data_IF_637067371080
#
_entry.id   IF_637067371080
#
_cell.length_a   1.000
_cell.length_b   1.000
_cell.length_c   1.000
_cell.angle_alpha   90.00
_cell.angle_beta   90.00
_cell.angle_gamma   90.00
#
_symmetry.space_group_name_H-M   'P 1'
#
loop_
_entity.id
_entity.type
_entity.pdbx_description
1 polymer ?
#
# COMPACT_ATOMS: atom_id res chain seq x y z
N UNK A 1 -30.96 -20.29 11.56
CA UNK A 1 -29.89 -19.10 11.61
C UNK A 1 -28.61 -19.46 10.48
N UNK A 2 -27.99 -18.41 9.80
CA UNK A 2 -27.17 -19.12 8.94
C UNK A 2 -25.91 -18.54 9.77
N UNK A 3 -24.90 -19.53 9.82
CA UNK A 3 -23.64 -19.63 10.19
C UNK A 3 -22.54 -18.60 9.50
N UNK A 4 -22.88 -17.40 9.28
CA UNK A 4 -21.53 -17.27 8.32
C UNK A 4 -20.31 -17.38 8.52
N UNK A 5 -19.69 -17.73 9.76
CA UNK A 5 -18.27 -17.98 10.18
C UNK A 5 -17.94 -18.96 9.37
N UNK A 6 -18.81 -20.08 9.68
CA UNK A 6 -18.95 -21.53 9.45
C UNK A 6 -18.51 -21.28 8.03
N UNK A 7 -18.83 -20.58 7.44
CA UNK A 7 -19.50 -20.49 5.44
C UNK A 7 -17.71 -19.82 4.91
N UNK A 8 -17.49 -18.89 5.93
CA UNK A 8 -16.24 -17.66 5.38
C UNK A 8 -15.28 -18.43 6.17
N UNK A 9 -15.16 -19.56 7.12
CA UNK A 9 -14.26 -20.34 6.80
C UNK A 9 -13.58 -21.10 5.97
N UNK A 10 -15.09 -22.39 5.32
CA UNK A 10 -14.52 -23.04 4.35
C UNK A 10 -14.61 -22.31 3.16
N UNK A 11 -14.48 -21.24 2.82
CA UNK A 11 -13.94 -20.91 1.29
C UNK A 11 -12.67 -20.15 1.55
N UNK A 12 -12.29 -19.38 2.82
CA UNK A 12 -10.60 -19.29 2.79
C UNK A 12 -10.20 -20.61 3.10
N UNK A 13 -10.61 -21.57 3.56
CA UNK A 13 -9.61 -23.01 3.44
C UNK A 13 -9.77 -23.54 1.80
N UNK A 14 -11.02 -23.62 1.31
CA UNK A 14 -10.60 -24.01 -0.04
C UNK A 14 -9.84 -23.29 -0.78
N UNK A 15 -9.37 -21.71 -0.91
CA UNK A 15 -8.73 -21.27 -1.37
C UNK A 15 -7.07 -21.10 -0.82
N UNK A 16 -6.98 -21.84 0.43
CA UNK A 16 -5.74 -22.04 0.64
C UNK A 16 -5.06 -23.17 0.05
N UNK A 17 -6.18 -24.14 -0.12
CA UNK A 17 -6.19 -25.65 -0.46
C UNK A 17 -6.07 -25.33 -2.46
N UNK A 18 -6.01 -24.97 -2.93
CA UNK A 18 -5.95 -24.11 -4.32
C UNK A 18 -4.70 -23.53 -4.75
N UNK A 19 -4.03 -22.97 -3.48
CA UNK A 19 -2.92 -22.30 -4.05
C UNK A 19 -3.57 -20.70 -4.41
N UNK A 20 -4.88 -20.15 -4.29
CA UNK A 20 -5.69 -19.00 -4.52
C UNK A 20 -5.43 -17.90 -3.51
N UNK A 21 -4.91 -18.15 -2.33
CA UNK A 21 -5.21 -17.45 -1.25
C UNK A 21 -4.17 -16.63 -1.89
N UNK A 22 -4.45 -15.28 -1.52
CA UNK A 22 -3.25 -14.53 -1.48
C UNK A 22 -2.79 -13.69 -0.39
N UNK A 23 -1.29 -14.09 -0.05
CA UNK A 23 -0.75 -13.49 0.98
C UNK A 23 0.15 -11.87 0.96
N UNK A 24 -0.43 -10.51 1.37
CA UNK A 24 0.33 -9.78 1.20
C UNK A 24 1.80 -9.10 1.91
N UNK A 25 2.65 -9.32 1.37
CA UNK A 25 3.96 -9.16 1.77
C UNK A 25 4.22 -7.49 2.30
N UNK A 26 4.48 -7.68 3.69
CA UNK A 26 4.98 -6.08 4.32
C UNK A 26 6.30 -6.39 3.83
N UNK A 27 6.37 -4.61 3.27
CA UNK A 27 7.79 -4.10 2.75
C UNK A 27 8.08 -2.70 3.41
N UNK A 28 9.22 -3.46 3.62
CA UNK A 28 9.92 -1.87 4.61
C UNK A 28 10.82 -1.34 3.42
N UNK A 29 9.67 0.21 2.98
CA UNK A 29 10.93 1.18 1.79
C UNK A 29 11.17 2.24 2.26
N UNK A 30 12.83 2.76 1.70
CA UNK A 30 12.63 3.41 2.20
C UNK A 30 13.05 4.37 0.84
N UNK A 31 13.00 5.88 0.51
CA UNK A 31 13.36 7.07 -0.38
C UNK A 31 14.82 6.57 -0.78
N UNK A 32 15.74 6.75 0.43
CA UNK A 32 16.99 6.56 0.08
C UNK A 32 17.92 5.16 -0.48
N UNK A 33 17.18 4.08 -0.59
CA UNK A 33 17.30 3.14 -0.67
C UNK A 33 16.54 2.02 -2.20
N UNK A 34 15.56 3.24 -2.75
CA UNK A 34 14.55 3.08 -3.93
C UNK A 34 15.43 2.54 -5.11
N UNK A 35 15.68 1.29 -5.49
CA UNK A 35 14.13 0.75 -5.70
C UNK A 35 14.26 -0.64 -4.83
N UNK A 36 15.18 -0.87 -3.93
CA UNK A 36 15.71 -1.56 -2.79
C UNK A 36 14.45 -2.09 -1.99
N UNK A 37 14.05 -2.87 -1.40
CA UNK A 37 13.12 -3.00 0.17
C UNK A 37 13.58 -4.01 1.02
N UNK A 38 13.24 -4.09 2.11
CA UNK A 38 13.27 -5.15 3.16
C UNK A 38 12.08 -5.77 3.22
N UNK A 39 12.06 -6.98 3.30
CA UNK A 39 10.96 -7.55 4.11
C UNK A 39 10.87 -8.95 5.25
N UNK A 40 10.35 -9.13 6.17
CA UNK A 40 10.58 -10.08 6.99
C UNK A 40 10.10 -11.44 6.81
N UNK A 41 10.86 -12.51 6.48
CA UNK A 41 10.30 -14.09 6.41
C UNK A 41 9.43 -14.61 7.06
N UNK A 42 8.93 -15.53 7.43
CA UNK A 42 8.12 -16.13 8.32
C UNK A 42 9.14 -16.67 9.42
N UNK A 43 9.99 -16.73 9.55
CA UNK A 43 11.03 -17.15 10.33
C UNK A 43 11.24 -16.09 10.95
N UNK A 44 11.16 -14.55 10.66
CA UNK A 44 11.78 -13.48 11.26
C UNK A 44 13.10 -12.98 10.75
N UNK A 45 13.79 -13.95 9.20
CA UNK A 45 14.85 -13.39 8.86
C UNK A 45 14.73 -12.21 7.94
N UNK A 46 15.27 -10.96 7.82
CA UNK A 46 15.22 -9.78 6.63
C UNK A 46 15.68 -10.16 5.99
N UNK A 47 15.03 -9.99 4.51
CA UNK A 47 15.87 -9.81 3.95
C UNK A 47 15.12 -8.66 2.64
N UNK A 48 16.59 -8.57 1.83
CA UNK A 48 16.83 -7.38 0.84
C UNK A 48 16.10 -8.06 -0.83
N UNK A 49 15.28 -7.07 -1.36
CA UNK A 49 14.88 -7.51 -2.80
C UNK A 49 14.85 -6.06 -3.19
N UNK A 50 14.74 -6.48 -4.41
CA UNK A 50 14.41 -5.22 -5.76
C UNK A 50 13.17 -5.16 -5.91
N UNK A 51 12.05 -4.27 -5.84
CA UNK A 51 11.31 -3.94 -6.44
C UNK A 51 10.82 -3.91 -8.02
N UNK A 52 10.85 -4.55 -8.53
CA UNK A 52 10.53 -5.14 -10.43
C UNK A 52 8.76 -4.51 -10.81
N UNK A 53 8.24 -4.87 -9.83
CA UNK A 53 6.30 -4.69 -9.79
C UNK A 53 5.77 -3.17 -9.24
N UNK A 54 6.72 -2.01 -9.32
CA UNK A 54 6.37 -1.05 -9.20
C UNK A 54 5.22 -0.35 -10.20
N UNK A 55 4.12 0.62 -10.17
CA UNK A 55 3.85 1.30 -11.15
C UNK A 55 4.69 2.96 -11.48
N UNK A 56 5.49 2.96 -10.26
CA UNK A 56 6.00 4.20 -10.20
C UNK A 56 7.50 4.31 -11.24
N UNK A 57 6.80 3.82 -12.86
CA UNK A 57 8.13 4.30 -14.23
C UNK A 57 8.63 5.28 -14.11
N UNK A 58 8.10 6.82 -14.28
CA UNK A 58 9.21 8.06 -13.23
C UNK A 58 9.88 8.10 -12.17
N UNK A 59 9.61 7.51 -11.10
CA UNK A 59 10.46 7.15 -9.73
C UNK A 59 9.61 8.46 -9.22
N UNK A 60 8.72 9.34 -9.20
CA UNK A 60 7.99 10.24 -8.56
C UNK A 60 7.60 10.23 -7.15
N UNK A 61 7.29 8.90 -6.51
CA UNK A 61 7.45 8.61 -5.40
C UNK A 61 8.57 9.05 -4.27
N UNK A 62 9.71 8.89 -5.08
CA UNK A 62 10.60 9.14 -4.39
C UNK A 62 11.55 10.62 -4.78
N UNK A 63 11.04 11.21 -5.73
CA UNK A 63 11.11 12.85 -6.21
C UNK A 63 11.44 13.74 -4.95
N UNK A 64 12.19 14.13 -4.63
CA UNK A 64 12.42 15.17 -3.14
C UNK A 64 11.57 16.37 -3.40
N UNK A 65 11.58 17.06 -4.80
CA UNK A 65 10.74 18.15 -4.90
C UNK A 65 9.07 17.48 -5.17
N UNK A 66 8.47 16.39 -5.00
CA UNK A 66 7.31 15.97 -4.99
C UNK A 66 7.20 15.86 -3.32
N UNK A 67 7.94 15.27 -2.60
CA UNK A 67 7.70 14.70 -1.28
C UNK A 67 7.42 16.24 -0.52
N UNK A 68 8.48 16.70 -0.80
CA UNK A 68 8.44 18.40 -0.27
C UNK A 68 7.12 19.42 -0.79
N UNK A 69 6.51 19.13 -1.66
CA UNK A 69 5.15 20.08 -2.40
C UNK A 69 4.27 18.63 -1.38
N UNK A 70 4.19 17.56 -1.67
CA UNK A 70 3.43 16.63 -0.72
C UNK A 70 3.19 17.16 0.96
N UNK A 71 4.52 17.09 1.56
CA UNK A 71 4.60 17.55 3.02
C UNK A 71 4.34 18.87 3.34
N UNK A 72 4.28 19.73 2.29
CA UNK A 72 3.57 21.03 2.64
C UNK A 72 2.53 21.37 2.04
N UNK A 73 1.78 20.81 1.12
CA UNK A 73 0.70 20.63 1.08
C UNK A 73 -0.11 20.26 2.40
N UNK A 74 0.72 19.04 3.11
CA UNK A 74 0.04 17.84 3.83
C UNK A 74 -0.71 18.74 5.29
N UNK A 75 0.55 20.20 5.71
CA UNK A 75 0.63 20.74 6.59
C UNK A 75 -0.50 21.83 6.50
N UNK A 76 -0.06 22.21 5.57
CA UNK A 76 -1.18 23.37 5.35
C UNK A 76 -2.59 23.40 4.95
N UNK A 77 -2.99 21.93 4.71
CA UNK A 77 -4.45 21.78 4.21
C UNK A 77 -4.88 20.33 4.79
N UNK A 78 -4.07 19.29 5.26
CA UNK A 78 -4.65 18.18 5.99
C UNK A 78 -4.24 17.51 5.11
N UNK A 79 -4.42 15.77 4.95
CA UNK A 79 -4.38 14.99 4.20
C UNK A 79 -5.03 14.51 3.53
N UNK A 80 -6.29 14.88 3.07
CA UNK A 80 -6.91 14.56 2.86
C UNK A 80 -8.22 15.18 2.86
N UNK A 81 -8.93 15.18 1.37
CA UNK A 81 -10.08 15.74 1.07
C UNK A 81 -11.51 15.97 1.50
N UNK A 82 -11.37 15.24 2.89
CA UNK A 82 -12.66 15.00 3.48
C UNK A 82 -13.87 14.59 3.05
N UNK A 83 -14.14 14.66 1.61
CA UNK A 83 -15.57 14.31 0.91
C UNK A 83 -15.21 13.89 -0.49
N UNK A 84 -16.50 13.82 -1.06
CA UNK A 84 -16.34 13.23 -2.81
C UNK A 84 -15.86 14.75 -3.80
N UNK A 85 -15.32 13.95 -4.45
CA UNK A 85 -14.87 15.73 -5.37
C UNK A 85 -16.30 16.08 -5.68
N UNK A 86 -17.35 15.52 -5.97
CA UNK A 86 -18.59 16.09 -6.48
C UNK A 86 -19.64 17.10 -5.39
N UNK A 87 -19.06 17.07 -4.38
CA UNK A 87 -19.57 17.07 -2.91
C UNK A 87 -19.09 18.41 -2.29
N UNK A 88 -17.78 17.81 -2.22
CA UNK A 88 -16.89 18.94 -1.15
C UNK A 88 -15.91 18.95 -0.87
N UNK A 89 -15.43 17.51 -1.78
CA UNK A 89 -13.72 16.99 -1.65
C UNK A 89 -13.36 18.19 -3.11
N UNK A 90 -13.65 18.62 -3.60
CA UNK A 90 -12.54 19.33 -4.73
C UNK A 90 -12.05 20.80 -4.15
N UNK A 91 -10.44 20.51 -3.88
CA UNK A 91 -9.65 22.05 -3.26
C UNK A 91 -9.23 22.26 -4.84
N UNK A 92 -8.31 23.19 -4.66
CA UNK A 92 -7.38 24.28 -5.51
C UNK A 92 -6.00 23.24 -5.51
N UNK A 93 -5.96 22.14 -5.72
CA UNK A 93 -4.72 21.38 -5.15
C UNK A 93 -5.17 19.78 -6.54
N UNK A 94 -6.31 20.13 -6.66
CA UNK A 94 -6.66 19.33 -7.67
C UNK A 94 -7.00 19.91 -9.23
#
# INVERSE_FOLDING_TARGET
>A
MIDYRHILNQKIVTLKQSGSYRYFLDVNKSAQHFPRFYFETANGEKKQAVNWCSNDYMCMSVNEAVISKLSYVAHKSGSGSGGTRNISGTTNYH
#
